data_IF_757934529754
#
_entry.id   IF_757934529754
#
_cell.length_a   1.000
_cell.length_b   1.000
_cell.length_c   1.000
_cell.angle_alpha   90.00
_cell.angle_beta   90.00
_cell.angle_gamma   90.00
#
_symmetry.space_group_name_H-M   'P 1'
#
loop_
_entity.id
_entity.type
_entity.pdbx_description
1 polymer ?
#
# COMPACT_ATOMS: atom_id res chain seq x y z
N UNK A 1 2.59 -33.13 7.36
CA UNK A 1 3.50 -32.20 7.17
C UNK A 1 2.98 -30.83 7.86
N UNK A 2 3.67 -30.27 8.62
CA UNK A 2 2.83 -28.51 9.58
C UNK A 2 3.11 -27.94 8.56
N UNK A 3 1.96 -27.06 8.39
CA UNK A 3 2.35 -25.69 7.93
C UNK A 3 2.33 -24.95 8.78
N UNK A 4 2.87 -23.29 8.55
CA UNK A 4 3.73 -22.23 8.65
C UNK A 4 3.27 -21.11 8.60
N UNK A 5 2.66 -20.07 8.70
CA UNK A 5 2.40 -19.20 8.15
C UNK A 5 3.15 -18.00 8.27
N UNK A 6 3.14 -17.00 7.50
CA UNK A 6 3.90 -15.56 7.18
C UNK A 6 3.26 -14.57 6.80
N UNK A 7 3.54 -13.51 6.67
CA UNK A 7 3.48 -12.25 5.64
C UNK A 7 5.19 -12.06 4.55
N UNK A 8 4.85 -11.75 3.21
CA UNK A 8 5.53 -11.60 2.25
C UNK A 8 5.26 -11.19 0.95
N UNK A 9 5.90 -10.46 0.42
CA UNK A 9 5.80 -9.73 -0.43
C UNK A 9 6.62 -10.87 -1.56
N UNK A 10 6.26 -11.26 -2.83
CA UNK A 10 6.95 -11.92 -4.43
C UNK A 10 7.58 -10.58 -4.87
N UNK A 11 8.50 -11.50 -5.59
CA UNK A 11 9.01 -10.23 -6.33
C UNK A 11 9.51 -10.94 -8.19
N UNK A 12 9.35 -10.62 -9.01
CA UNK A 12 9.43 -11.26 -10.42
C UNK A 12 11.24 -11.94 -10.07
N UNK A 13 11.51 -13.03 -10.39
CA UNK A 13 13.23 -13.12 -10.69
C UNK A 13 13.54 -13.38 -11.87
N UNK A 14 14.50 -12.51 -11.79
CA UNK A 14 15.50 -12.24 -13.07
C UNK A 14 15.71 -13.50 -14.18
N UNK A 15 15.94 -13.95 -13.61
CA UNK A 15 16.55 -15.61 -14.13
C UNK A 15 15.75 -16.63 -15.04
N UNK A 16 13.76 -16.39 -14.20
CA UNK A 16 13.48 -17.48 -14.46
C UNK A 16 12.02 -16.94 -15.18
N UNK A 17 11.69 -15.30 -14.51
CA UNK A 17 10.73 -14.60 -14.45
C UNK A 17 9.02 -15.11 -13.58
N UNK A 18 9.61 -15.94 -13.03
CA UNK A 18 8.63 -16.39 -11.66
C UNK A 18 8.68 -16.08 -10.66
N UNK A 19 7.06 -16.15 -10.00
CA UNK A 19 7.04 -14.98 -8.64
C UNK A 19 8.17 -16.12 -7.69
N UNK A 20 9.05 -15.49 -6.98
CA UNK A 20 9.51 -16.00 -5.96
C UNK A 20 9.16 -15.06 -4.42
N UNK A 21 9.43 -15.52 -2.87
CA UNK A 21 9.70 -14.77 -2.03
C UNK A 21 10.40 -15.38 -1.18
N UNK A 22 11.04 -14.83 -0.21
CA UNK A 22 12.02 -14.88 0.65
C UNK A 22 11.64 -14.93 2.23
N UNK A 23 12.02 -15.99 3.26
CA UNK A 23 11.59 -16.12 4.17
C UNK A 23 12.91 -16.18 5.13
N UNK A 24 12.83 -15.45 6.23
CA UNK A 24 14.02 -15.94 7.02
C UNK A 24 13.91 -16.48 8.65
N UNK A 25 14.18 -17.15 9.41
CA UNK A 25 13.77 -17.71 10.53
C UNK A 25 14.09 -16.44 11.65
N UNK A 26 13.46 -16.05 12.46
CA UNK A 26 14.04 -14.92 13.31
C UNK A 26 14.31 -15.76 14.54
N UNK A 27 16.13 -15.42 14.90
CA UNK A 27 16.80 -15.96 15.84
C UNK A 27 16.12 -16.16 17.47
N UNK A 28 15.88 -15.42 17.82
CA UNK A 28 15.27 -15.00 19.17
C UNK A 28 13.58 -15.90 19.12
N UNK A 29 12.52 -15.61 18.30
CA UNK A 29 11.58 -16.18 18.38
C UNK A 29 10.83 -17.13 17.46
N UNK A 30 11.68 -17.68 16.27
CA UNK A 30 11.94 -18.82 15.61
C UNK A 30 10.86 -18.76 14.70
N UNK A 31 9.72 -17.84 14.78
CA UNK A 31 9.11 -17.56 13.71
C UNK A 31 9.66 -17.16 12.54
N UNK A 32 8.77 -17.59 11.48
CA UNK A 32 9.08 -17.53 9.93
C UNK A 32 8.85 -16.08 9.65
N UNK A 33 9.69 -15.36 9.03
CA UNK A 33 9.35 -13.63 8.93
C UNK A 33 10.10 -13.16 7.39
N UNK A 34 8.88 -12.84 6.39
CA UNK A 34 8.84 -13.01 5.04
C UNK A 34 10.22 -11.17 5.44
N UNK A 35 10.79 -11.59 4.18
CA UNK A 35 12.39 -10.44 4.06
C UNK A 35 12.53 -10.58 2.39
N UNK A 36 13.15 -9.21 2.21
CA UNK A 36 13.48 -9.01 0.67
C UNK A 36 14.65 -9.97 0.12
N UNK A 37 14.78 -9.70 -0.97
CA UNK A 37 15.45 -10.69 -1.72
C UNK A 37 17.49 -9.79 -1.14
N UNK A 38 17.60 -8.90 -1.00
CA UNK A 38 18.53 -7.79 -0.60
C UNK A 38 18.72 -7.88 0.87
N UNK A 39 18.04 -8.90 1.34
CA UNK A 39 17.87 -8.93 3.10
C UNK A 39 19.55 -9.36 3.64
N UNK A 40 20.29 -9.09 4.51
CA UNK A 40 21.38 -9.09 5.27
C UNK A 40 21.64 -10.51 6.05
N UNK A 41 20.10 -11.08 6.23
CA UNK A 41 19.86 -12.57 6.99
C UNK A 41 19.34 -13.49 6.26
N UNK A 42 20.28 -14.25 6.79
CA UNK A 42 20.00 -15.84 6.05
C UNK A 42 18.49 -16.11 5.84
N UNK A 43 18.52 -16.21 4.34
CA UNK A 43 16.97 -16.36 3.92
C UNK A 43 16.72 -17.58 3.20
N UNK A 44 15.73 -18.01 3.02
CA UNK A 44 15.41 -19.74 2.34
C UNK A 44 14.07 -18.78 0.95
N UNK A 45 14.29 -19.26 -0.03
CA UNK A 45 13.24 -19.13 -1.41
C UNK A 45 11.92 -19.61 -0.61
N UNK A 46 11.36 -18.96 -0.94
CA UNK A 46 9.79 -19.27 -1.27
C UNK A 46 9.05 -19.50 -2.89
N UNK A 47 8.63 -20.59 -3.24
CA UNK A 47 8.11 -20.77 -4.62
C UNK A 47 6.53 -20.96 -4.48
N UNK A 48 6.03 -20.11 -5.30
CA UNK A 48 4.46 -21.16 -5.23
C UNK A 48 4.37 -22.16 -5.78
N UNK A 49 3.20 -22.91 -5.27
CA UNK A 49 2.67 -23.82 -5.71
C UNK A 49 1.77 -23.88 -6.94
N UNK A 50 1.53 -24.87 -8.12
CA UNK A 50 0.99 -24.57 -9.62
C UNK A 50 -0.13 -23.59 -9.39
N UNK A 51 -1.06 -24.11 -8.47
CA UNK A 51 -2.67 -23.57 -8.02
C UNK A 51 -2.40 -21.91 -8.19
N UNK A 52 -1.52 -21.38 -7.17
CA UNK A 52 -0.93 -20.00 -7.12
C UNK A 52 -0.72 -19.15 -8.17
N UNK A 53 0.13 -20.27 -9.20
CA UNK A 53 1.17 -19.43 -10.28
C UNK A 53 -0.08 -18.51 -11.65
N UNK A 54 0.49 -17.28 -11.89
CA UNK A 54 -0.51 -16.32 -12.72
C UNK A 54 -1.74 -15.71 -11.59
N UNK A 55 -1.93 -16.10 -10.40
CA UNK A 55 -2.89 -15.47 -9.64
C UNK A 55 -2.65 -14.77 -8.90
N UNK A 56 -1.10 -14.52 -8.15
CA UNK A 56 -0.62 -13.55 -7.64
C UNK A 56 0.23 -12.14 -8.38
N UNK A 57 0.03 -10.89 -8.09
CA UNK A 57 0.77 -9.75 -8.35
C UNK A 57 2.12 -9.80 -7.55
N UNK A 58 2.94 -9.24 -7.89
CA UNK A 58 4.53 -8.84 -7.16
C UNK A 58 4.34 -7.69 -6.74
N UNK A 59 5.29 -7.53 -5.52
CA UNK A 59 5.04 -5.94 -4.29
C UNK A 59 3.94 -5.67 -3.80
N UNK A 60 3.31 -7.01 -3.80
CA UNK A 60 1.93 -6.70 -2.77
C UNK A 60 2.20 -7.47 -1.27
N UNK A 61 1.77 -7.49 -0.23
CA UNK A 61 1.42 -8.07 0.71
C UNK A 61 0.99 -9.18 0.99
N UNK A 62 1.33 -10.28 0.89
CA UNK A 62 0.25 -11.59 1.13
C UNK A 62 0.59 -12.03 2.39
N UNK A 63 -0.27 -12.65 3.45
CA UNK A 63 -0.58 -13.25 4.61
C UNK A 63 -0.42 -15.21 3.54
N UNK A 64 0.39 -15.88 4.00
CA UNK A 64 0.77 -17.01 3.41
C UNK A 64 0.81 -18.13 4.18
N UNK A 65 0.62 -19.02 3.65
CA UNK A 65 0.97 -20.61 4.00
C UNK A 65 2.13 -21.19 3.48
N UNK A 66 2.90 -21.80 4.22
CA UNK A 66 4.01 -22.38 3.49
C UNK A 66 4.18 -24.01 4.35
N UNK A 67 4.75 -24.40 3.15
CA UNK A 67 5.25 -26.13 3.47
C UNK A 67 6.96 -26.34 3.24
N UNK A 68 7.70 -26.93 3.93
CA UNK A 68 8.44 -26.97 3.72
C UNK A 68 9.48 -28.07 2.68
N UNK A 69 10.02 -27.69 1.63
CA UNK A 69 10.31 -28.03 0.42
C UNK A 69 10.99 -29.51 0.73
N UNK A 70 10.14 -30.88 -0.09
CA UNK A 70 11.12 -32.44 0.51
C UNK A 70 12.37 -32.42 -0.02
N UNK A 71 12.91 -31.89 -0.41
CA UNK A 71 13.96 -31.62 -1.69
C UNK A 71 15.56 -30.88 -1.73
N UNK A 72 14.88 -29.85 -0.98
CA UNK A 72 15.66 -28.35 -0.83
C UNK A 72 15.58 -27.58 0.18
N UNK A 73 16.03 -26.56 0.30
CA UNK A 73 16.36 -25.40 1.54
C UNK A 73 15.32 -24.21 0.76
N UNK A 74 14.09 -24.58 1.04
CA UNK A 74 13.05 -23.63 0.90
C UNK A 74 11.81 -23.99 1.35
N UNK A 75 10.75 -23.27 1.48
CA UNK A 75 9.05 -23.69 1.38
C UNK A 75 8.67 -23.36 0.00
N UNK A 76 7.10 -23.90 -0.21
CA UNK A 76 6.41 -24.06 -1.24
C UNK A 76 5.09 -23.24 -0.52
N UNK A 77 4.45 -21.89 -0.91
CA UNK A 77 3.58 -21.20 -0.68
C UNK A 77 2.25 -22.17 -1.06
N UNK A 78 1.52 -22.67 -0.17
CA UNK A 78 0.66 -23.35 -0.88
C UNK A 78 -1.28 -22.87 -0.49
N UNK A 79 -1.16 -21.28 0.18
CA UNK A 79 -2.44 -20.43 0.45
C UNK A 79 -1.51 -19.06 0.11
N UNK A 80 -2.26 -17.94 -0.13
CA UNK A 80 -1.82 -16.90 -0.45
C UNK A 80 -3.41 -15.97 0.03
N UNK A 81 -3.19 -15.13 0.30
CA UNK A 81 -4.68 -14.02 0.93
C UNK A 81 -3.82 -12.42 0.39
N UNK A 82 -4.42 -11.69 -0.20
CA UNK A 82 -3.85 -10.20 -0.04
C UNK A 82 -4.02 -9.60 1.12
N UNK A 83 -2.79 -9.01 2.02
CA UNK A 83 -3.06 -8.18 3.31
C UNK A 83 -3.67 -6.96 2.70
N UNK A 84 -5.21 -6.70 3.84
CA UNK A 84 -5.76 -5.31 3.07
C UNK A 84 -5.34 -4.52 4.72
N UNK A 85 -5.28 -3.38 4.60
CA UNK A 85 -5.37 -2.17 5.93
C UNK A 85 -6.38 -1.83 6.40
N UNK A 86 -6.95 -1.33 6.96
CA UNK A 86 -7.76 -0.24 7.33
C UNK A 86 -7.25 1.01 7.20
N UNK A 87 -7.51 1.96 6.46
CA UNK A 87 -7.01 3.53 6.80
C UNK A 87 -7.89 4.43 7.29
N UNK A 88 -6.88 5.27 7.98
CA UNK A 88 -7.89 6.16 8.68
C UNK A 88 -7.64 7.69 8.16
N UNK A 89 -8.66 8.29 7.70
CA UNK A 89 -8.35 10.02 7.07
C UNK A 89 -8.53 10.73 8.54
N UNK A 90 -7.54 11.90 8.37
CA UNK A 90 -7.79 12.88 9.37
C UNK A 90 -7.69 13.94 8.38
N UNK A 91 -7.93 15.29 8.98
CA UNK A 91 -7.78 16.36 8.80
C UNK A 91 -7.24 17.25 9.72
N UNK A 92 -6.10 17.73 9.54
CA UNK A 92 -5.84 19.29 10.06
C UNK A 92 -5.96 20.60 9.93
N UNK A 93 -6.15 21.20 10.30
CA UNK A 93 -6.25 23.16 9.94
C UNK A 93 -5.48 23.57 10.58
N UNK A 94 -4.53 24.24 10.90
CA UNK A 94 -4.13 25.27 11.45
C UNK A 94 -4.27 26.70 9.99
N UNK A 95 -5.21 27.46 10.79
CA UNK A 95 -5.70 28.90 9.87
C UNK A 95 -4.36 29.48 9.34
N UNK A 96 -4.24 29.56 7.86
CA UNK A 96 -3.11 30.57 7.12
C UNK A 96 -1.92 29.53 7.24
N UNK A 97 -1.39 28.91 8.26
CA UNK A 97 -0.56 27.76 7.94
C UNK A 97 -0.43 26.53 7.14
N UNK A 98 -1.24 25.57 7.73
CA UNK A 98 -1.60 24.59 7.64
C UNK A 98 -3.02 24.13 7.04
N UNK A 99 -3.34 23.01 5.75
CA UNK A 99 -4.59 22.68 5.45
C UNK A 99 -3.98 21.46 4.98
N UNK A 100 -4.41 20.43 5.82
CA UNK A 100 -3.82 19.14 5.42
C UNK A 100 -5.06 17.66 5.61
N UNK A 101 -5.30 17.21 4.52
CA UNK A 101 -6.03 15.80 4.83
C UNK A 101 -5.11 14.33 4.64
N UNK A 102 -5.02 13.76 5.87
CA UNK A 102 -4.00 12.56 5.48
C UNK A 102 -4.66 11.57 5.61
N UNK A 103 -4.55 10.48 4.73
CA UNK A 103 -5.06 9.01 4.84
C UNK A 103 -4.00 8.48 4.66
N UNK A 104 -3.74 7.52 6.24
CA UNK A 104 -2.43 6.88 6.74
C UNK A 104 -3.07 5.19 6.45
N UNK A 105 -2.50 4.01 6.18
CA UNK A 105 -2.64 2.61 6.36
C UNK A 105 -1.42 2.18 6.19
N UNK A 106 -1.37 0.93 6.87
CA UNK A 106 -0.01 0.04 7.06
C UNK A 106 0.53 1.11 7.79
N UNK A 107 1.99 0.87 6.59
CA UNK A 107 3.17 1.73 7.18
C UNK A 107 3.51 3.40 6.19
N UNK A 108 2.27 3.55 5.76
CA UNK A 108 2.17 4.32 4.82
C UNK A 108 1.29 5.68 4.77
N UNK A 109 1.65 6.79 4.28
CA UNK A 109 0.25 8.33 4.51
C UNK A 109 0.44 8.78 2.76
N UNK A 110 -0.63 9.28 2.81
CA UNK A 110 -0.42 9.80 1.34
C UNK A 110 -1.59 11.46 2.28
N UNK A 111 -0.95 13.03 1.66
CA UNK A 111 -1.64 13.62 2.10
C UNK A 111 -2.40 14.77 0.48
N UNK A 112 -3.14 15.31 1.37
CA UNK A 112 -3.70 15.94 0.44
C UNK A 112 -3.24 17.31 1.07
N UNK A 113 -2.16 18.33 0.59
CA UNK A 113 -2.11 19.84 1.39
C UNK A 113 -2.05 20.83 -0.19
N UNK A 114 -3.52 21.54 -0.48
CA UNK A 114 -3.44 22.32 -1.07
C UNK A 114 -2.62 24.00 -1.57
N UNK A 115 -2.36 24.08 -0.07
CA UNK A 115 -1.15 24.80 0.22
C UNK A 115 0.46 24.98 -0.44
N UNK A 116 0.84 23.66 0.55
CA UNK A 116 2.19 23.92 0.29
C UNK A 116 2.75 22.00 -0.17
N UNK A 117 1.49 21.55 -0.86
CA UNK A 117 1.83 20.26 -1.23
C UNK A 117 2.94 20.22 -2.85
N UNK A 118 3.80 19.66 -2.86
CA UNK A 118 4.82 19.27 -4.05
C UNK A 118 4.14 19.32 -5.47
N UNK A 119 3.21 18.30 -5.42
CA UNK A 119 3.52 17.82 -6.88
C UNK A 119 1.31 18.16 -6.78
N UNK A 120 0.91 17.90 -8.12
CA UNK A 120 -0.62 17.68 -8.29
C UNK A 120 -1.06 16.70 -7.54
N UNK A 121 -0.40 15.10 -7.48
CA UNK A 121 -0.42 14.34 -6.72
C UNK A 121 -0.74 14.19 -5.30
N UNK A 122 -0.08 15.83 -4.45
CA UNK A 122 -0.30 16.18 -3.30
C UNK A 122 -1.32 17.74 -3.01
N UNK A 123 -1.68 18.28 -4.36
CA UNK A 123 -2.14 19.56 -4.33
C UNK A 123 -3.79 19.45 -4.58
N UNK A 124 -4.01 18.28 -4.99
CA UNK A 124 -5.07 18.94 -6.00
C UNK A 124 -5.66 17.24 -5.06
N UNK A 125 -7.33 17.28 -5.21
CA UNK A 125 -8.64 16.79 -4.45
C UNK A 125 -8.53 15.22 -5.99
N UNK A 126 -8.40 15.51 -7.17
CA UNK A 126 -8.05 14.15 -8.17
C UNK A 126 -6.97 13.56 -7.99
N UNK A 127 -5.95 14.56 -8.24
CA UNK A 127 -4.13 13.83 -7.84
C UNK A 127 -4.42 12.63 -6.60
N UNK A 128 -4.70 13.23 -5.23
CA UNK A 128 -4.57 12.08 -4.17
C UNK A 128 -6.00 11.05 -4.70
N UNK A 129 -7.07 11.34 -4.96
CA UNK A 129 -7.76 10.29 -5.70
C UNK A 129 -7.45 9.52 -6.54
N UNK A 130 -6.68 9.48 -7.38
CA UNK A 130 -6.11 8.71 -8.25
C UNK A 130 -4.80 7.64 -7.49
N UNK A 131 -4.37 8.16 -6.70
CA UNK A 131 -3.33 7.41 -5.84
C UNK A 131 -4.14 6.39 -5.09
N UNK A 132 -5.26 6.96 -4.13
CA UNK A 132 -5.93 5.95 -3.82
C UNK A 132 -6.94 5.35 -4.62
N UNK A 133 -7.59 5.11 -5.66
CA UNK A 133 -7.99 4.54 -6.66
C UNK A 133 -6.67 3.37 -7.09
N UNK A 134 -5.77 3.44 -7.28
CA UNK A 134 -4.74 2.95 -7.70
C UNK A 134 -4.61 1.52 -6.55
N UNK A 135 -4.77 1.78 -5.04
CA UNK A 135 -4.18 0.96 -4.09
C UNK A 135 -5.23 -0.12 -4.24
N UNK A 136 -4.78 -1.19 -3.66
CA UNK A 136 -5.17 -2.58 -3.88
C UNK A 136 -5.01 -3.03 -2.26
N UNK A 137 -4.43 -2.27 -1.51
CA UNK A 137 -4.32 -2.64 -0.43
C UNK A 137 -4.36 -2.01 0.88
N UNK A 138 -5.69 -1.06 0.26
CA UNK A 138 -6.92 -0.54 1.49
C UNK A 138 -7.72 -1.58 1.49
N UNK A 139 -8.50 -1.92 3.07
CA UNK A 139 -9.55 -2.16 3.23
C UNK A 139 -10.58 -1.11 3.25
N UNK A 140 -11.84 -1.63 2.50
CA UNK A 140 -13.27 -0.98 2.23
C UNK A 140 -12.94 0.52 1.59
N UNK A 141 -12.24 0.27 0.79
CA UNK A 141 -11.50 1.41 0.01
C UNK A 141 -12.31 2.70 -0.80
N UNK A 142 -13.51 2.53 -0.74
CA UNK A 142 -14.86 3.31 -1.68
C UNK A 142 -14.93 4.14 -0.11
N UNK A 143 -15.39 3.78 0.69
CA UNK A 143 -15.47 4.32 2.39
C UNK A 143 -14.60 5.17 2.38
N UNK A 144 -12.86 4.65 2.14
CA UNK A 144 -11.87 5.58 2.61
C UNK A 144 -11.83 6.67 1.81
N UNK A 145 -12.46 6.49 0.40
CA UNK A 145 -12.37 7.58 -1.20
C UNK A 145 -13.54 8.40 -0.68
N UNK A 146 -14.63 7.77 -0.01
CA UNK A 146 -15.65 8.77 0.06
C UNK A 146 -15.51 9.74 1.37
N UNK A 147 -15.23 9.38 2.30
CA UNK A 147 -14.68 10.16 4.03
C UNK A 147 -13.46 11.07 3.22
N UNK A 148 -12.65 10.61 2.56
CA UNK A 148 -11.26 11.16 1.69
C UNK A 148 -11.69 12.35 1.06
N UNK A 149 -12.88 12.62 0.02
CA UNK A 149 -13.44 13.18 -0.82
C UNK A 149 -13.93 14.37 0.11
N UNK A 150 -14.76 14.23 1.00
CA UNK A 150 -15.68 14.98 2.00
C UNK A 150 -14.97 15.48 2.51
N UNK A 151 -13.84 15.21 3.45
CA UNK A 151 -13.25 16.10 4.12
C UNK A 151 -12.27 16.70 3.39
N UNK A 152 -11.47 16.83 2.57
CA UNK A 152 -10.91 17.56 0.95
C UNK A 152 -11.62 18.92 0.71
N UNK A 153 -12.77 18.58 0.54
CA UNK A 153 -14.18 19.59 0.16
C UNK A 153 -14.29 20.53 1.30
N UNK A 154 -14.16 19.78 2.54
CA UNK A 154 -14.64 21.10 3.58
C UNK A 154 -13.19 21.72 4.38
N UNK A 155 -12.27 21.10 4.03
CA UNK A 155 -10.54 22.03 4.03
C UNK A 155 -10.88 22.65 2.75
N UNK A 156 -10.95 22.50 2.16
CA UNK A 156 -11.19 23.47 0.57
C UNK A 156 -11.92 24.90 0.79
N UNK A 157 -13.25 24.31 1.51
CA UNK A 157 -14.28 26.17 2.16
C UNK A 157 -13.51 26.71 3.17
N UNK A 158 -12.88 25.71 4.32
CA UNK A 158 -12.56 26.46 5.08
C UNK A 158 -10.92 27.18 4.89
N UNK A 159 -10.00 26.58 3.89
CA UNK A 159 -8.90 27.52 3.08
C UNK A 159 -9.72 28.82 2.74
N UNK A 160 -10.54 28.58 1.67
CA UNK A 160 -11.40 29.86 0.93
C UNK A 160 -12.14 30.80 2.12
N UNK A 161 -12.61 30.52 2.75
CA UNK A 161 -13.03 31.36 4.17
C UNK A 161 -12.10 31.88 4.77
N UNK A 162 -10.66 31.47 5.19
CA UNK A 162 -9.70 32.18 5.44
C UNK A 162 -8.86 32.92 4.58
N UNK A 163 -9.29 33.08 3.11
CA UNK A 163 -8.71 33.91 2.12
C UNK A 163 -8.10 33.60 1.13
N UNK A 164 -7.66 32.08 1.45
CA UNK A 164 -6.79 31.90 0.30
C UNK A 164 -7.63 31.12 -1.20
N UNK A 165 -7.11 30.95 -1.81
CA UNK A 165 -7.83 30.08 -3.30
C UNK A 165 -7.23 29.15 -3.59
N UNK A 166 -8.45 28.29 -4.23
CA UNK A 166 -7.79 26.54 -4.41
C UNK A 166 -8.17 26.66 -5.91
N UNK A 167 -6.58 26.45 -6.46
CA UNK A 167 -6.82 26.17 -7.89
C UNK A 167 -7.00 24.64 -8.66
N UNK A 168 -6.93 23.96 -7.63
CA UNK A 168 -7.21 22.13 -8.26
C UNK A 168 -7.73 22.18 -8.78
N UNK A 169 -8.83 22.70 -9.23
CA UNK A 169 -10.16 21.93 -9.89
C UNK A 169 -10.75 22.48 -11.48
N UNK A 170 -9.75 23.77 -11.57
CA UNK A 170 -9.88 24.41 -12.75
C UNK A 170 -9.63 24.19 -14.03
N UNK A 171 -8.66 22.97 -14.12
CA UNK A 171 -8.41 21.61 -15.28
C UNK A 171 -9.11 21.30 -16.18
N UNK A 172 -10.78 21.14 -15.87
CA UNK A 172 -11.34 20.66 -16.41
C UNK A 172 -12.67 21.31 -16.74
N UNK A 173 -12.20 22.80 -17.20
CA UNK A 173 -14.00 23.12 -17.38
C UNK A 173 -13.27 24.15 -18.21
N UNK A 174 -12.69 24.31 -19.39
CA UNK A 174 -11.98 25.10 -20.36
C UNK A 174 -12.12 24.44 -21.88
N UNK A 175 -13.24 23.88 -22.34
CA UNK A 175 -13.62 24.22 -23.81
C UNK A 175 -15.18 25.31 -23.85
N UNK A 176 -15.47 25.94 -24.27
CA UNK A 176 -16.09 26.55 -24.65
C UNK A 176 -16.68 26.53 -26.70
#
# INVERSE_FOLDING_TARGET
MTSEKSQLKFARSEETGELIGFVSRHSKTRKLMGVREDSRFGKQICVLSEDLKGTLEPNILYSVELKPMHKANGYVVVAATPVLFQAHVETVIVPKTLYQVTVTFGNKKIFFDPKDGKSAMSRTIDGVLEILKGRKDIKYKEGVITDYLNQARALVRRMESDGFIYTGDRHQGGIQ
#
